data_IF_844110016263
#
_entry.id   IF_844110016263
#
_cell.length_a   1.000
_cell.length_b   1.000
_cell.length_c   1.000
_cell.angle_alpha   90.00
_cell.angle_beta   90.00
_cell.angle_gamma   90.00
#
_symmetry.space_group_name_H-M   'P 1'
#
loop_
_entity.id
_entity.type
_entity.pdbx_description
1 polymer ?
#
# COMPACT_ATOMS: atom_id res chain seq x y z
N UNK A 1 -2.88 -21.05 -16.27
CA UNK A 1 -2.15 -20.49 -15.52
C UNK A 1 -1.71 -20.98 -14.29
N UNK A 2 -0.73 -20.83 -13.66
CA UNK A 2 -0.46 -21.54 -12.29
C UNK A 2 -0.81 -21.08 -11.40
N UNK A 3 -1.40 -22.08 -10.40
CA UNK A 3 -2.45 -21.86 -9.09
C UNK A 3 -1.01 -22.16 -8.50
N UNK A 4 -0.25 -20.44 -8.21
CA UNK A 4 0.96 -20.13 -7.02
C UNK A 4 1.57 -18.88 -7.08
N UNK A 5 1.62 -18.87 -8.68
CA UNK A 5 2.62 -16.98 -8.76
C UNK A 5 2.01 -15.93 -8.11
N UNK A 6 2.47 -15.18 -6.85
CA UNK A 6 2.16 -14.01 -6.46
C UNK A 6 2.75 -13.03 -7.32
N UNK A 7 1.34 -12.19 -8.55
CA UNK A 7 1.55 -11.02 -9.23
C UNK A 7 2.73 -9.95 -8.74
N UNK A 8 3.88 -9.18 -9.26
CA UNK A 8 4.41 -8.35 -9.10
C UNK A 8 5.32 -7.56 -9.79
N UNK A 9 4.86 -6.44 -9.88
CA UNK A 9 5.00 -5.18 -10.73
C UNK A 9 6.26 -4.39 -9.78
N UNK A 10 7.77 -4.42 -10.78
CA UNK A 10 8.69 -4.07 -10.60
C UNK A 10 8.48 -2.37 -10.65
N UNK A 11 8.66 -1.45 -10.02
CA UNK A 11 9.09 0.12 -10.13
C UNK A 11 9.82 0.23 -11.31
N UNK A 12 9.12 1.03 -12.22
CA UNK A 12 10.02 1.94 -13.17
C UNK A 12 9.57 3.59 -12.98
N UNK A 13 10.80 4.21 -13.06
CA UNK A 13 10.77 5.46 -12.85
C UNK A 13 10.19 5.84 -11.82
N UNK A 14 9.08 6.60 -11.41
CA UNK A 14 8.54 7.51 -10.64
C UNK A 14 7.08 7.01 -10.21
N UNK A 15 6.91 5.84 -11.24
CA UNK A 15 5.26 4.99 -11.50
C UNK A 15 4.77 4.29 -10.48
N UNK A 16 5.42 4.56 -8.56
CA UNK A 16 4.96 3.58 -7.60
C UNK A 16 3.65 3.61 -7.30
N UNK A 17 2.87 4.53 -7.91
CA UNK A 17 1.03 4.53 -7.72
C UNK A 17 0.46 3.42 -8.43
N UNK A 18 1.05 2.97 -9.61
CA UNK A 18 0.39 2.43 -11.05
C UNK A 18 0.81 1.00 -10.33
N UNK A 19 2.63 0.75 -10.07
CA UNK A 19 2.64 -0.53 -9.50
C UNK A 19 1.66 -0.82 -8.17
N UNK A 20 1.79 0.74 -7.32
CA UNK A 20 0.71 0.05 -6.20
C UNK A 20 -0.63 -0.76 -6.21
N UNK A 21 -1.59 -0.19 -7.44
CA UNK A 21 -2.09 -0.47 -8.05
C UNK A 21 -2.80 -1.89 -8.68
N UNK A 22 -1.72 -1.89 -9.52
CA UNK A 22 -1.20 -3.47 -10.28
C UNK A 22 -1.14 -4.45 -8.94
N UNK A 23 -0.29 -4.13 -8.08
CA UNK A 23 -0.01 -5.36 -7.34
C UNK A 23 -0.92 -5.42 -6.40
N UNK A 24 -1.61 -4.90 -5.79
CA UNK A 24 -2.58 -4.76 -4.61
C UNK A 24 -4.19 -5.67 -6.05
N UNK A 25 -4.29 -5.60 -6.81
CA UNK A 25 -4.85 -6.19 -7.61
C UNK A 25 -4.83 -7.39 -8.43
N UNK A 26 -3.46 -7.61 -8.15
CA UNK A 26 -2.76 -8.69 -8.81
C UNK A 26 -3.22 -9.09 -10.05
N UNK A 27 -2.85 -7.71 -10.88
CA UNK A 27 -3.06 -7.63 -12.48
C UNK A 27 -2.22 -6.48 -13.13
N UNK A 28 -2.22 -6.37 -13.98
CA UNK A 28 -1.31 -5.05 -14.96
C UNK A 28 -2.40 -4.76 -15.47
N UNK A 29 -3.37 -4.30 -14.83
CA UNK A 29 -4.43 -3.09 -14.91
C UNK A 29 -4.28 -2.12 -15.62
N UNK A 30 -3.19 -1.27 -15.25
CA UNK A 30 -2.84 0.56 -15.30
C UNK A 30 -1.53 0.32 -15.94
N UNK A 31 -1.38 1.29 -16.35
CA UNK A 31 -0.24 1.64 -17.38
C UNK A 31 -0.26 2.69 -17.10
N UNK A 32 1.25 3.89 -17.40
CA UNK A 32 1.58 4.99 -17.52
C UNK A 32 0.45 5.96 -18.11
N UNK A 33 -0.02 5.56 -19.63
CA UNK A 33 -1.08 5.98 -20.45
C UNK A 33 -2.30 6.18 -20.03
N UNK A 34 -3.16 5.16 -18.97
CA UNK A 34 -4.33 5.28 -18.18
C UNK A 34 -4.06 5.65 -17.24
N UNK A 35 -3.49 6.11 -16.41
CA UNK A 35 -3.03 7.24 -15.69
C UNK A 35 -2.98 8.45 -15.91
N UNK A 36 -2.08 8.61 -16.73
CA UNK A 36 -1.81 9.64 -17.41
C UNK A 36 -3.60 10.77 -18.17
N UNK A 37 -4.24 9.40 -18.48
CA UNK A 37 -5.95 10.02 -18.70
C UNK A 37 -6.72 10.43 -18.01
N UNK A 38 -5.99 9.27 -16.61
CA UNK A 38 -7.05 9.54 -15.62
C UNK A 38 -6.77 11.09 -15.26
N UNK A 39 -5.49 11.38 -15.03
CA UNK A 39 -5.16 12.80 -14.19
C UNK A 39 -5.88 14.46 -15.71
N UNK A 40 -5.86 13.73 -16.60
CA UNK A 40 -6.65 14.42 -17.16
C UNK A 40 -8.17 14.60 -16.95
N UNK A 41 -8.51 13.92 -16.67
CA UNK A 41 -10.56 13.54 -16.34
C UNK A 41 -10.59 14.56 -15.39
N UNK A 42 -9.51 13.98 -14.09
CA UNK A 42 -9.40 15.02 -13.09
C UNK A 42 -9.23 16.76 -13.02
N UNK A 43 -8.55 17.13 -13.69
CA UNK A 43 -8.49 18.23 -14.06
C UNK A 43 -8.57 18.60 -15.89
N UNK A 44 -9.76 18.66 -16.30
CA UNK A 44 -9.80 18.95 -17.62
C UNK A 44 -9.17 20.39 -18.21
N UNK A 45 -9.45 21.45 -17.03
CA UNK A 45 -8.97 22.55 -17.56
C UNK A 45 -7.43 23.24 -17.20
N UNK A 46 -6.71 22.61 -17.33
CA UNK A 46 -5.41 22.58 -16.37
C UNK A 46 -4.62 22.14 -17.52
N UNK A 47 -3.45 23.34 -17.94
CA UNK A 47 -2.54 23.14 -18.92
C UNK A 47 -1.08 21.96 -18.19
N UNK A 48 -1.07 22.82 -16.66
CA UNK A 48 -0.16 21.52 -15.76
C UNK A 48 -1.09 20.99 -15.20
N UNK A 49 -0.75 19.73 -15.21
CA UNK A 49 -1.92 19.08 -14.29
C UNK A 49 -1.30 18.80 -12.83
N UNK A 50 -1.88 19.11 -11.87
CA UNK A 50 -1.50 19.14 -10.49
C UNK A 50 -1.25 17.67 -9.66
N UNK A 51 -2.05 16.76 -10.26
CA UNK A 51 -1.78 15.11 -9.82
C UNK A 51 -0.62 14.42 -10.85
N UNK A 52 -0.01 15.11 -11.33
CA UNK A 52 0.96 14.20 -11.38
C UNK A 52 2.42 15.56 -11.42
N UNK A 53 3.71 15.00 -11.44
CA UNK A 53 5.18 15.58 -11.88
C UNK A 53 5.08 16.62 -12.89
N UNK A 54 5.40 18.11 -13.19
CA UNK A 54 5.08 18.85 -14.35
C UNK A 54 5.98 18.11 -15.64
N UNK A 55 7.02 17.41 -15.05
CA UNK A 55 8.42 16.63 -16.12
C UNK A 55 7.63 15.31 -16.52
N UNK A 56 6.22 14.70 -15.99
CA UNK A 56 5.57 13.58 -16.85
C UNK A 56 6.28 12.18 -16.65
N UNK A 57 6.84 11.77 -15.26
CA UNK A 57 8.00 11.13 -14.72
C UNK A 57 7.27 9.99 -14.29
N UNK A 58 5.52 10.46 -13.28
CA UNK A 58 4.82 9.72 -13.17
C UNK A 58 4.58 9.47 -11.65
N UNK A 59 4.82 10.71 -10.76
CA UNK A 59 4.66 10.84 -9.43
C UNK A 59 3.25 11.11 -9.26
N UNK A 60 2.30 10.18 -8.95
CA UNK A 60 0.75 10.31 -8.93
C UNK A 60 0.69 10.41 -7.79
N UNK A 61 -0.83 11.35 -7.36
CA UNK A 61 -0.93 11.76 -5.97
C UNK A 61 -2.24 10.71 -5.80
N UNK A 62 -3.02 10.79 -4.08
CA UNK A 62 -4.20 9.88 -4.15
C UNK A 62 -5.26 9.85 -4.75
N UNK A 63 -5.50 11.45 -5.69
CA UNK A 63 -6.66 11.00 -6.21
C UNK A 63 -7.05 10.08 -7.56
N UNK A 64 -5.43 10.54 -8.18
CA UNK A 64 -5.63 8.93 -9.11
C UNK A 64 -5.20 7.53 -9.00
N UNK A 65 -5.28 7.62 -7.33
CA UNK A 65 -5.59 6.54 -6.73
C UNK A 65 -6.90 5.97 -6.78
N UNK A 66 -7.63 7.11 -5.96
CA UNK A 66 -8.80 6.71 -6.21
C UNK A 66 -9.76 6.42 -7.16
N UNK A 67 -9.34 7.75 -8.25
CA UNK A 67 -9.74 7.13 -9.56
C UNK A 67 -10.12 6.05 -9.98
N UNK A 68 -8.44 6.14 -10.01
CA UNK A 68 -8.18 4.14 -10.77
C UNK A 68 -8.92 3.46 -10.28
N UNK A 69 -9.32 3.15 -8.60
CA UNK A 69 -10.18 2.26 -8.24
C UNK A 69 -11.42 2.48 -8.45
N UNK A 70 -11.90 3.43 -8.78
CA UNK A 70 -13.38 3.77 -8.92
C UNK A 70 -13.85 3.08 -10.13
N UNK A 71 -13.16 3.49 -11.31
CA UNK A 71 -13.27 2.66 -12.50
C UNK A 71 -13.02 1.04 -12.85
N UNK A 72 -13.16 0.67 -11.37
CA UNK A 72 -13.20 -1.00 -11.91
C UNK A 72 -14.35 -1.26 -10.31
N UNK A 73 -14.97 -0.65 -9.82
CA UNK A 73 -16.14 -0.35 -8.51
C UNK A 73 -15.63 -0.77 -7.30
N UNK A 74 -14.17 -0.24 -7.54
CA UNK A 74 -13.54 -0.29 -5.81
C UNK A 74 -13.75 0.81 -5.51
N UNK A 75 -13.16 0.88 -3.98
CA UNK A 75 -13.20 2.85 -3.55
C UNK A 75 -11.68 2.49 -2.48
N UNK A 76 -11.54 3.26 -2.19
CA UNK A 76 -10.35 3.61 -1.52
C UNK A 76 -10.59 4.32 -0.11
N UNK A 77 -10.57 3.88 1.11
CA UNK A 77 -11.46 4.02 2.21
C UNK A 77 -10.37 4.67 3.23
N UNK A 78 -9.58 6.00 3.54
CA UNK A 78 -9.03 6.50 4.37
C UNK A 78 -8.99 5.52 5.70
N UNK A 79 -8.16 4.52 6.56
CA UNK A 79 -7.54 4.33 7.39
C UNK A 79 -7.54 5.17 8.74
N UNK A 80 -8.86 5.38 9.56
CA UNK A 80 -8.13 6.48 10.97
C UNK A 80 -7.30 5.71 11.79
N UNK A 81 -6.02 6.36 12.10
CA UNK A 81 -4.80 5.86 13.38
C UNK A 81 -5.57 6.13 14.29
N UNK A 82 -5.99 6.59 14.61
CA UNK A 82 -7.31 6.66 16.06
C UNK A 82 -7.39 5.33 16.63
N UNK A 83 -8.04 4.13 15.38
CA UNK A 83 -8.72 2.75 15.34
C UNK A 83 -7.53 1.90 15.79
N UNK A 84 -7.63 0.73 16.32
CA UNK A 84 -7.07 -0.39 16.52
C UNK A 84 -7.49 -1.50 15.46
N UNK A 85 -6.38 -1.99 14.93
CA UNK A 85 -6.44 -2.50 13.40
C UNK A 85 -7.07 -3.97 13.78
N UNK A 86 -7.72 -4.46 15.28
CA UNK A 86 -8.69 -5.23 15.62
C UNK A 86 -10.27 -4.82 15.30
N UNK A 87 -10.40 -3.69 15.34
CA UNK A 87 -11.41 -3.51 14.44
C UNK A 87 -11.92 -3.65 13.22
N UNK A 88 -11.12 -3.46 12.67
CA UNK A 88 -10.93 -3.80 10.76
C UNK A 88 -11.43 -5.14 10.51
N UNK A 89 -13.02 -4.83 9.47
CA UNK A 89 -13.38 -6.34 9.01
C UNK A 89 -11.63 -6.81 8.44
N UNK A 90 -10.80 -7.62 8.08
CA UNK A 90 -9.66 -7.80 7.09
C UNK A 90 -10.36 -8.57 5.72
N UNK A 91 -11.39 -9.49 5.89
CA UNK A 91 -12.34 -10.23 4.67
C UNK A 91 -12.91 -9.50 3.92
N UNK A 92 -13.03 -8.41 4.31
CA UNK A 92 -13.60 -7.22 3.37
C UNK A 92 -12.96 -6.61 2.53
N UNK A 93 -11.99 -6.66 3.32
CA UNK A 93 -10.71 -5.58 2.67
C UNK A 93 -9.62 -6.25 1.48
N UNK A 94 -9.93 -5.78 0.38
CA UNK A 94 -9.57 -6.48 -0.78
C UNK A 94 -7.64 -6.27 -0.89
N UNK A 95 -7.38 -5.04 -0.01
CA UNK A 95 -6.17 -5.09 0.24
C UNK A 95 -5.74 -3.45 0.37
N UNK A 96 -4.23 -3.17 0.71
CA UNK A 96 -4.11 -1.87 1.36
C UNK A 96 -2.54 -1.60 0.57
N UNK A 97 -2.90 0.25 0.39
CA UNK A 97 -1.89 0.92 -0.06
C UNK A 97 -1.95 1.60 0.94
N UNK A 98 -0.43 1.90 1.40
CA UNK A 98 0.77 2.67 2.10
C UNK A 98 1.05 3.40 1.58
N UNK A 99 1.05 5.23 2.20
CA UNK A 99 2.36 6.49 1.46
C UNK A 99 2.96 6.04 2.81
N UNK A 100 4.11 5.77 2.31
CA UNK A 100 5.69 5.82 3.49
C UNK A 100 6.74 6.34 3.27
N UNK A 101 7.32 7.28 4.06
CA UNK A 101 8.66 8.35 3.43
C UNK A 101 9.16 7.22 3.35
N UNK A 102 10.08 7.18 1.98
CA UNK A 102 11.15 6.24 1.24
C UNK A 102 12.33 7.17 1.10
N UNK A 103 13.56 6.58 1.08
CA UNK A 103 14.91 7.50 1.19
C UNK A 103 15.09 6.94 -0.94
N UNK A 104 15.82 8.23 -1.64
CA UNK A 104 15.86 8.31 -3.10
C UNK A 104 17.20 7.75 -2.90
N UNK A 105 17.22 6.48 -3.93
CA UNK A 105 18.67 5.88 -3.94
C UNK A 105 18.87 6.34 -5.40
N UNK A 106 20.31 7.04 -5.10
CA UNK A 106 21.05 7.51 -7.07
C UNK A 106 22.31 6.67 -6.90
N UNK A 107 22.06 5.56 -7.06
CA UNK A 107 23.47 4.41 -7.18
C UNK A 107 23.19 3.97 -6.00
N UNK A 108 24.64 3.86 -5.80
CA UNK A 108 25.20 3.59 -4.10
C UNK A 108 24.93 4.78 -3.43
N UNK A 109 24.24 6.02 -3.77
CA UNK A 109 24.15 6.82 -2.81
C UNK A 109 22.94 6.94 -2.31
N UNK A 110 22.59 6.95 -0.89
CA UNK A 110 20.96 7.34 -0.42
C UNK A 110 21.39 9.05 -0.23
N UNK A 111 20.10 9.68 -1.28
CA UNK A 111 20.28 10.91 -0.51
C UNK A 111 19.49 11.06 0.08
N UNK A 112 19.42 12.16 1.53
CA UNK A 112 19.24 12.40 2.47
C UNK A 112 17.76 13.29 2.34
N UNK A 113 17.28 13.07 0.83
CA UNK A 113 15.95 13.58 0.80
C UNK A 113 14.70 12.17 0.98
N UNK A 114 13.96 12.48 1.86
CA UNK A 114 12.89 11.79 1.75
C UNK A 114 11.44 12.07 0.68
N UNK A 115 11.34 11.21 0.19
CA UNK A 115 10.00 11.20 -0.85
C UNK A 115 9.13 10.45 -0.36
N UNK A 116 7.39 10.76 -0.44
CA UNK A 116 6.60 9.87 -0.73
C UNK A 116 6.75 8.59 -1.51
N UNK A 117 6.08 7.34 -0.77
CA UNK A 117 6.25 6.09 -1.76
C UNK A 117 4.94 5.54 -1.30
N UNK A 118 4.40 4.63 -2.78
CA UNK A 118 3.29 4.15 -2.32
C UNK A 118 3.45 2.18 -2.70
N UNK A 119 3.20 1.99 -1.74
CA UNK A 119 3.48 0.54 -1.21
C UNK A 119 2.12 -0.19 -1.37
N UNK A 120 2.08 -1.29 -2.11
CA UNK A 120 0.70 -2.27 -1.90
C UNK A 120 1.05 -3.50 -0.76
N UNK A 121 0.34 -4.14 -0.42
CA UNK A 121 -0.03 -4.78 0.62
C UNK A 121 -1.26 -5.51 0.47
N UNK A 122 -0.78 -7.01 0.14
CA UNK A 122 -2.31 -8.10 -0.36
C UNK A 122 -2.25 -9.67 0.26
N UNK A 123 -3.66 -9.70 0.70
CA UNK A 123 -4.00 -11.65 0.94
C UNK A 123 -3.40 -12.09 -0.64
N UNK A 124 -2.58 -13.30 -0.70
CA UNK A 124 -2.91 -14.34 -1.75
C UNK A 124 -2.28 -15.79 -0.82
N UNK A 125 -3.87 -16.44 -1.48
CA UNK A 125 -3.72 -17.63 -0.55
C UNK A 125 -3.42 -17.87 0.71
N UNK A 126 -4.55 -17.10 1.29
CA UNK A 126 -4.39 -16.74 2.82
C UNK A 126 -2.86 -16.11 3.67
N UNK A 127 -2.16 -16.12 2.81
CA UNK A 127 -1.16 -15.20 3.32
C UNK A 127 -1.13 -13.46 2.89
N UNK A 128 -0.98 -12.43 3.63
CA UNK A 128 -0.37 -11.22 3.42
C UNK A 128 1.25 -11.37 3.05
N UNK A 129 1.26 -10.54 1.58
CA UNK A 129 2.50 -9.99 1.09
C UNK A 129 2.85 -8.57 0.94
N UNK A 130 4.19 -8.04 1.30
CA UNK A 130 4.25 -7.12 0.72
C UNK A 130 4.69 -6.68 -0.61
N UNK A 131 4.07 -5.93 -1.35
CA UNK A 131 4.63 -6.40 -2.77
C UNK A 131 4.89 -4.75 -3.25
N UNK A 132 5.76 -3.96 -2.58
CA UNK A 132 6.32 -2.86 -2.57
C UNK A 132 7.43 -3.55 -3.81
N UNK A 133 6.96 -2.15 -4.84
CA UNK A 133 7.97 -2.21 -6.37
C UNK A 133 8.83 -1.91 -6.22
N UNK A 134 9.96 -1.31 -5.52
CA UNK A 134 11.07 -1.22 -5.06
C UNK A 134 11.51 -2.90 -4.81
N UNK A 135 10.95 -4.19 -4.29
CA UNK A 135 11.72 -5.18 -3.92
C UNK A 135 12.03 -5.98 -4.98
N UNK A 136 12.76 -6.48 -5.07
CA UNK A 136 13.41 -7.96 -6.02
C UNK A 136 11.90 -9.00 -6.45
N UNK A 137 11.35 -9.09 -5.39
CA UNK A 137 10.39 -10.44 -5.34
C UNK A 137 9.52 -9.74 -4.12
N UNK A 138 8.01 -10.57 -4.16
CA UNK A 138 6.88 -10.34 -2.84
C UNK A 138 8.18 -10.78 -1.88
N UNK A 139 7.44 -10.11 -0.56
CA UNK A 139 7.68 -10.60 0.45
C UNK A 139 6.52 -11.56 1.46
N UNK A 140 6.92 -12.30 1.87
CA UNK A 140 5.46 -13.14 2.67
C UNK A 140 5.60 -12.03 3.90
N UNK A 141 4.77 -11.50 4.53
CA UNK A 141 4.86 -10.85 6.21
C UNK A 141 4.00 -12.47 6.85
N UNK A 142 3.22 -13.08 6.37
CA UNK A 142 1.89 -14.09 7.04
C UNK A 142 0.75 -14.03 6.84
N UNK A 143 0.28 -14.67 7.89
CA UNK A 143 -1.52 -14.95 8.00
C UNK A 143 -2.05 -14.01 9.24
N UNK A 144 -3.27 -14.09 8.82
CA UNK A 144 -3.87 -13.11 10.04
C UNK A 144 -3.68 -13.69 11.40
N UNK A 145 -3.65 -14.73 11.11
CA UNK A 145 -3.78 -16.00 12.83
C UNK A 145 -2.17 -16.20 13.01
N UNK A 146 -1.49 -15.96 12.47
CA UNK A 146 0.53 -16.19 12.66
C UNK A 146 0.59 -15.19 13.79
N UNK A 147 0.11 -15.86 15.02
CA UNK A 147 0.96 -14.77 15.65
C UNK A 147 2.13 -15.84 16.29
N UNK A 148 3.52 -15.46 16.05
CA UNK A 148 4.81 -16.33 16.11
C UNK A 148 5.56 -14.86 17.12
N UNK A 149 5.54 -15.08 18.36
CA UNK A 149 5.93 -14.86 19.72
C UNK A 149 7.44 -14.35 18.94
N UNK A 150 8.23 -13.28 19.38
CA UNK A 150 9.96 -13.18 19.82
C UNK A 150 9.98 -12.32 20.63
N UNK A 151 10.60 -12.89 21.49
CA UNK A 151 11.52 -12.13 22.58
C UNK A 151 12.32 -10.73 21.68
N UNK A 152 12.29 -9.54 22.69
CA UNK A 152 12.67 -8.57 22.77
C UNK A 152 14.36 -8.86 23.08
N UNK A 153 14.82 -8.40 21.25
CA UNK A 153 16.62 -8.36 21.17
C UNK A 153 16.61 -6.98 21.00
N UNK A 154 16.97 -6.41 22.37
CA UNK A 154 17.27 -4.42 21.93
C UNK A 154 18.47 -4.60 20.78
N UNK A 155 17.46 -3.87 19.80
CA UNK A 155 18.70 -3.23 18.47
C UNK A 155 18.73 -1.72 18.57
N UNK A 156 19.72 -0.93 18.72
CA UNK A 156 19.97 0.10 18.15
C UNK A 156 19.26 1.05 17.34
N UNK A 157 18.88 2.57 17.85
CA UNK A 157 18.08 2.98 16.86
C UNK A 157 18.69 3.12 15.40
N UNK A 158 20.04 3.32 15.02
CA UNK A 158 20.58 3.43 14.14
C UNK A 158 20.53 2.65 12.69
N UNK A 159 20.00 1.42 12.63
CA UNK A 159 19.81 0.44 11.76
C UNK A 159 18.01 0.19 11.08
N UNK A 160 17.73 1.22 11.75
CA UNK A 160 16.41 0.37 11.31
C UNK A 160 15.33 0.79 9.83
N UNK A 161 16.23 1.30 9.10
CA UNK A 161 15.87 1.60 7.57
C UNK A 161 15.68 0.95 6.68
N UNK A 162 16.42 -0.61 6.24
CA UNK A 162 16.72 -1.42 5.11
C UNK A 162 16.00 -2.65 6.01
N UNK A 163 15.87 -2.98 7.25
CA UNK A 163 15.49 -4.26 8.06
C UNK A 163 13.85 -4.67 7.86
N UNK A 164 12.98 -3.55 8.13
CA UNK A 164 11.37 -4.19 8.97
C UNK A 164 11.01 -4.61 7.75
N UNK A 165 11.37 -5.33 6.43
CA UNK A 165 10.85 -5.83 5.73
C UNK A 165 11.30 -7.37 5.27
N UNK A 166 12.00 -7.92 5.99
CA UNK A 166 13.26 -9.05 6.22
C UNK A 166 13.27 -9.94 7.54
N UNK A 167 11.96 -9.48 8.14
CA UNK A 167 11.71 -10.62 9.59
C UNK A 167 11.05 -11.67 9.69
N UNK A 168 11.38 -12.94 9.81
CA UNK A 168 10.51 -13.83 9.72
C UNK A 168 9.02 -13.88 10.56
N UNK A 169 8.17 -14.03 9.91
CA UNK A 169 7.00 -14.58 10.79
C UNK A 169 5.95 -13.31 11.56
N UNK A 170 5.48 -12.52 11.48
CA UNK A 170 4.68 -11.48 12.65
C UNK A 170 3.57 -12.00 12.12
N UNK A 171 2.75 -11.70 12.74
CA UNK A 171 0.94 -11.20 12.13
C UNK A 171 0.92 -10.21 11.83
N UNK A 172 -0.12 -9.90 10.74
CA UNK A 172 -0.27 -8.91 9.42
C UNK A 172 -0.52 -8.02 10.47
N UNK A 173 -1.68 -7.95 12.00
CA UNK A 173 -2.08 -7.31 12.44
C UNK A 173 -0.93 -6.52 13.51
N UNK A 174 0.32 -6.81 13.45
CA UNK A 174 1.35 -6.74 14.23
C UNK A 174 2.18 -5.96 12.87
N UNK A 175 2.04 -6.12 11.83
CA UNK A 175 2.51 -5.42 10.91
C UNK A 175 2.23 -4.26 10.37
N UNK A 176 0.74 -4.37 10.25
CA UNK A 176 0.16 -2.79 10.39
C UNK A 176 0.63 -1.96 11.38
N UNK A 177 -0.18 -2.48 12.67
CA UNK A 177 0.48 -1.80 13.68
C UNK A 177 1.48 -0.77 13.80
N UNK A 178 3.04 -1.78 13.44
CA UNK A 178 4.06 -1.26 13.43
C UNK A 178 4.38 0.07 12.58
N UNK A 179 3.61 -0.80 11.35
CA UNK A 179 3.83 0.62 9.75
C UNK A 179 3.20 1.83 10.51
N UNK A 180 1.74 1.56 10.94
CA UNK A 180 1.11 2.45 11.72
C UNK A 180 1.55 3.79 12.75
N UNK A 181 2.57 2.92 13.51
CA UNK A 181 3.17 3.60 14.73
C UNK A 181 3.89 4.49 14.18
N UNK A 182 4.83 4.00 13.35
CA UNK A 182 5.47 5.45 12.07
C UNK A 182 4.99 5.79 11.98
N UNK A 183 5.09 7.40 12.38
CA UNK A 183 4.38 8.92 12.28
C UNK A 183 4.75 9.53 10.60
N UNK A 184 4.64 8.41 9.96
CA UNK A 184 4.46 9.37 8.63
C UNK A 184 3.73 8.37 7.42
N UNK A 185 3.05 7.30 7.63
CA UNK A 185 2.39 6.38 6.74
C UNK A 185 1.08 6.56 6.76
N UNK A 186 0.65 7.19 5.76
CA UNK A 186 -1.09 6.90 5.01
C UNK A 186 -1.54 5.70 4.78
N UNK A 187 -2.68 5.11 4.91
CA UNK A 187 -3.09 3.60 4.95
C UNK A 187 -4.17 3.79 4.48
N UNK A 188 -4.59 3.30 3.18
CA UNK A 188 -5.99 3.15 2.33
C UNK A 188 -6.49 2.09 2.17
N UNK A 189 -7.65 1.73 2.70
CA UNK A 189 -8.14 0.45 2.36
C UNK A 189 -8.70 0.12 1.22
N UNK A 190 -7.97 -1.34 0.57
CA UNK A 190 -9.02 -1.22 -1.12
C UNK A 190 -10.18 -2.16 -0.78
N UNK A 191 -11.43 -1.56 -0.68
CA UNK A 191 -12.68 -2.63 -0.64
C UNK A 191 -13.24 -2.04 -2.03
N UNK A 192 -14.68 -3.51 -2.01
CA UNK A 192 -15.41 -2.80 -2.97
C UNK A 192 -16.50 -1.67 -2.90
N UNK A 193 -17.03 -0.71 -3.69
CA UNK A 193 -18.04 0.07 -3.90
C UNK A 193 -18.44 0.00 -2.92
N UNK A 194 -19.89 -1.40 -2.80
CA UNK A 194 -20.98 -1.87 -1.57
C UNK A 194 -20.13 -1.91 -0.30
N UNK A 195 -18.94 -2.35 -0.17
CA UNK A 195 -18.52 -2.32 1.54
C UNK A 195 -18.01 -1.24 2.06
N UNK A 196 -17.64 -0.20 1.03
CA UNK A 196 -17.24 1.46 1.27
C UNK A 196 -18.81 2.28 2.12
N UNK A 197 -19.75 1.61 0.86
CA UNK A 197 -21.03 2.30 0.94
C UNK A 197 -21.75 2.20 2.71
N UNK A 198 -21.72 0.49 2.42
CA UNK A 198 -22.35 0.30 3.75
C UNK A 198 -21.76 0.44 5.27
N UNK A 199 -20.20 0.68 5.10
CA UNK A 199 -19.38 0.45 6.44
C UNK A 199 -18.46 -0.56 7.10
N UNK A 200 -18.68 -1.50 5.68
CA UNK A 200 -18.56 -3.31 6.72
C UNK A 200 -17.18 -3.62 6.74
N UNK A 201 -16.55 -2.65 5.85
CA UNK A 201 -15.23 -2.76 5.97
C UNK A 201 -14.91 -2.71 7.98
N UNK A 202 -15.71 -2.24 8.77
CA UNK A 202 -15.25 -1.67 10.03
C UNK A 202 -16.47 -2.78 10.86
N UNK A 203 -15.46 -3.70 11.31
CA UNK A 203 -16.40 -4.37 12.74
C UNK A 203 -16.87 -3.43 13.30
N UNK A 204 -18.20 -3.72 13.47
CA UNK A 204 -18.89 -3.14 14.57
C UNK A 204 -18.24 -3.00 16.18
N UNK A 205 -18.22 -1.76 16.80
CA UNK A 205 -17.47 -1.38 17.97
C UNK A 205 -18.47 -2.49 19.05
N UNK A 206 -17.65 -3.44 19.60
CA UNK A 206 -18.71 -4.03 20.60
C UNK A 206 -18.69 -3.33 21.77
N UNK A 207 -20.09 -2.88 22.04
CA UNK A 207 -20.19 -1.93 23.25
C UNK A 207 -19.62 -2.55 24.50
N UNK A 208 -18.52 -2.27 24.95
CA UNK A 208 -18.11 -2.37 26.45
C UNK A 208 -17.30 -3.73 26.53
N UNK A 209 -15.85 -4.33 26.47
CA UNK A 209 -15.46 -4.78 27.99
C UNK A 209 -14.82 -3.94 28.59
#
# INVERSE_FOLDING_TARGET
MSEGDVFHEKQRLELCAIHALNNVLQERVFTKETADDICKRLAPQCVVNPHRSVLGTGNYDVNVIMAALQSRELAAVWWDKRRTVQSLCMSKVQGFILNVPSRVSLGIVSLPLRRRHWLAVRQVNGQYYNLDSKLKSPVCIGGEAELRTRHSTNLSPEFIQPFLFCRPCVSFSTFLSEQLSQDVAEMLLVVRREVEEDGSWLNPENPKK
#
